data_IF_348803988653
#
_entry.id   IF_348803988653
#
_cell.length_a   1.000
_cell.length_b   1.000
_cell.length_c   1.000
_cell.angle_alpha   90.00
_cell.angle_beta   90.00
_cell.angle_gamma   90.00
#
_symmetry.space_group_name_H-M   'P 1'
#
loop_
_entity.id
_entity.type
_entity.pdbx_description
1 polymer ?
#
# COMPACT_ATOMS: atom_id res chain seq x y z
N UNK A 1 -10.28 -19.04 22.97
CA UNK A 1 -10.36 -19.95 22.32
C UNK A 1 -8.90 -19.89 21.28
N UNK A 2 -8.50 -20.96 20.81
CA UNK A 2 -6.77 -20.59 20.04
C UNK A 2 -7.50 -20.53 18.79
N UNK A 3 -7.69 -19.64 17.89
CA UNK A 3 -8.10 -19.63 16.61
C UNK A 3 -7.29 -20.81 16.00
N UNK A 4 -8.09 -20.94 14.79
CA UNK A 4 -7.55 -22.16 14.14
C UNK A 4 -6.35 -21.51 13.21
N UNK A 5 -5.40 -22.14 13.04
CA UNK A 5 -4.11 -21.91 12.98
C UNK A 5 -4.14 -22.20 11.32
N UNK A 6 -3.53 -21.30 10.12
CA UNK A 6 -3.99 -20.93 8.92
C UNK A 6 -2.37 -21.25 8.44
N UNK A 7 -2.48 -21.60 7.16
CA UNK A 7 -0.72 -21.75 6.05
C UNK A 7 -1.06 -20.33 5.43
N UNK A 8 -0.21 -19.30 5.46
CA UNK A 8 -0.12 -17.94 5.27
C UNK A 8 0.82 -17.52 4.26
N UNK A 9 0.88 -17.36 3.21
CA UNK A 9 2.15 -16.92 2.30
C UNK A 9 2.16 -15.32 2.31
N UNK A 10 3.01 -14.33 2.36
CA UNK A 10 2.89 -13.06 1.94
C UNK A 10 4.24 -12.82 1.32
N UNK A 11 3.54 -11.93 0.31
CA UNK A 11 4.86 -11.64 -0.82
C UNK A 11 5.06 -10.27 -0.53
N UNK A 12 6.24 -10.19 -0.77
CA UNK A 12 7.21 -8.64 -0.25
C UNK A 12 6.94 -8.62 0.85
N UNK A 13 8.22 -8.99 1.67
CA UNK A 13 8.72 -8.81 2.93
C UNK A 13 9.60 -6.93 3.28
N UNK A 14 8.84 -5.98 2.87
CA UNK A 14 9.08 -4.37 2.55
C UNK A 14 8.57 -4.71 4.54
N UNK A 15 9.13 -3.15 5.13
CA UNK A 15 8.46 -2.90 6.46
C UNK A 15 7.14 -3.22 6.88
N UNK A 16 6.04 -3.19 6.29
CA UNK A 16 4.48 -3.50 6.28
C UNK A 16 4.65 -5.15 5.94
N UNK A 17 5.76 -5.85 5.06
CA UNK A 17 5.18 -7.44 5.06
C UNK A 17 5.97 -7.89 6.04
N UNK A 18 7.04 -7.06 7.01
CA UNK A 18 7.69 -8.12 7.60
C UNK A 18 6.77 -7.87 9.35
N UNK A 19 6.25 -6.74 9.37
CA UNK A 19 5.30 -6.49 10.47
C UNK A 19 4.17 -7.60 10.54
N UNK A 20 3.41 -7.69 9.56
CA UNK A 20 2.39 -8.72 9.20
C UNK A 20 2.86 -9.86 9.49
N UNK A 21 4.26 -10.46 8.65
CA UNK A 21 4.35 -11.50 9.05
C UNK A 21 5.05 -12.16 10.33
N UNK A 22 6.00 -11.31 10.96
CA UNK A 22 5.71 -11.49 12.58
C UNK A 22 4.77 -11.59 13.40
N UNK A 23 3.77 -10.82 13.07
CA UNK A 23 2.60 -10.73 13.68
C UNK A 23 1.69 -12.10 13.98
N UNK A 24 1.49 -12.29 12.57
CA UNK A 24 1.13 -13.56 12.17
C UNK A 24 2.00 -14.72 12.77
N UNK A 25 2.90 -15.11 12.90
CA UNK A 25 3.90 -15.94 13.16
C UNK A 25 4.11 -16.21 14.51
N UNK A 26 3.83 -14.74 15.78
CA UNK A 26 2.91 -14.78 17.23
C UNK A 26 1.90 -15.26 17.07
N UNK A 27 1.02 -15.13 16.35
CA UNK A 27 -0.54 -15.91 17.06
C UNK A 27 -0.03 -17.18 16.60
N UNK A 28 0.68 -18.01 15.84
CA UNK A 28 0.94 -19.22 15.81
C UNK A 28 0.47 -19.87 14.32
N UNK A 29 0.30 -19.00 13.68
CA UNK A 29 -0.27 -19.45 12.00
C UNK A 29 1.16 -19.85 11.31
N UNK A 30 1.21 -20.95 10.43
CA UNK A 30 2.21 -21.35 9.58
C UNK A 30 2.37 -20.25 8.57
N UNK A 31 3.46 -19.55 8.96
CA UNK A 31 4.28 -18.50 7.84
C UNK A 31 5.23 -18.45 6.65
N UNK A 32 5.04 -18.25 5.58
CA UNK A 32 6.45 -18.29 4.61
C UNK A 32 6.88 -16.41 4.20
N UNK A 33 7.82 -16.20 4.05
CA UNK A 33 7.68 -15.08 3.63
C UNK A 33 7.72 -15.31 1.61
N UNK A 34 7.37 -14.64 0.57
CA UNK A 34 7.54 -15.11 -0.86
C UNK A 34 8.54 -13.81 -1.53
N UNK A 35 10.07 -13.87 -1.50
CA UNK A 35 10.50 -12.65 -2.32
C UNK A 35 11.27 -12.79 -3.42
N UNK A 36 11.50 -11.61 -3.78
CA UNK A 36 12.33 -11.48 -5.36
C UNK A 36 13.29 -12.65 -6.18
N UNK A 37 14.44 -12.59 -4.98
CA UNK A 37 15.59 -13.35 -4.96
C UNK A 37 15.46 -14.66 -4.18
N UNK A 38 15.10 -15.41 -4.70
CA UNK A 38 14.78 -16.99 -3.89
C UNK A 38 15.97 -17.50 -2.54
N UNK A 39 15.21 -17.45 -1.72
CA UNK A 39 16.15 -17.75 -0.78
C UNK A 39 15.35 -18.74 0.73
N UNK A 40 15.80 -19.65 1.14
CA UNK A 40 15.40 -20.89 2.35
C UNK A 40 14.78 -19.84 3.38
N UNK A 41 15.19 -18.55 3.72
CA UNK A 41 15.14 -18.43 4.96
C UNK A 41 14.88 -16.82 4.83
N UNK A 42 14.28 -16.07 5.90
CA UNK A 42 14.06 -14.50 5.87
C UNK A 42 14.35 -14.29 7.31
N UNK A 43 15.67 -13.71 7.85
CA UNK A 43 15.83 -13.33 8.98
C UNK A 43 14.71 -11.47 9.41
N UNK A 44 13.67 -12.17 10.12
CA UNK A 44 13.10 -10.76 10.21
C UNK A 44 12.86 -10.37 11.92
N UNK A 45 13.34 -8.95 11.87
CA UNK A 45 13.71 -8.28 12.84
C UNK A 45 12.67 -6.96 13.41
N UNK A 46 11.81 -6.76 13.51
CA UNK A 46 10.53 -5.81 14.44
C UNK A 46 10.64 -5.70 15.41
N UNK A 47 10.89 -4.42 15.79
CA UNK A 47 10.34 -3.77 17.14
C UNK A 47 9.11 -3.06 16.84
N UNK A 48 8.54 -3.05 18.13
CA UNK A 48 6.87 -2.40 18.17
C UNK A 48 7.23 -1.38 19.00
N UNK A 49 5.91 -0.32 19.07
CA UNK A 49 6.25 0.52 19.36
C UNK A 49 6.34 0.37 21.28
N UNK A 50 5.75 -0.50 21.54
CA UNK A 50 5.91 -0.93 23.11
C UNK A 50 7.39 -1.28 23.55
N UNK A 51 8.31 -1.06 22.77
CA UNK A 51 9.75 -2.01 22.74
C UNK A 51 9.73 -3.35 22.87
N UNK A 52 8.82 -4.15 22.42
CA UNK A 52 9.33 -5.27 22.38
C UNK A 52 9.44 -5.84 20.90
N UNK A 53 10.54 -6.38 20.56
CA UNK A 53 11.15 -7.78 19.36
C UNK A 53 10.54 -8.53 19.48
N UNK A 54 10.73 -8.89 17.91
CA UNK A 54 10.20 -9.95 17.33
C UNK A 54 11.31 -10.70 16.53
N UNK A 55 12.88 -11.47 16.26
CA UNK A 55 13.66 -12.03 16.20
C UNK A 55 13.74 -13.29 15.51
N UNK A 56 13.33 -13.40 14.63
CA UNK A 56 12.93 -15.27 14.19
C UNK A 56 13.62 -15.32 12.66
N UNK A 57 14.02 -16.39 12.32
CA UNK A 57 14.03 -16.79 10.88
C UNK A 57 12.80 -17.30 10.56
N UNK A 58 11.91 -16.88 9.21
CA UNK A 58 10.81 -17.63 8.61
C UNK A 58 11.75 -18.06 7.39
N UNK A 59 10.32 -19.27 7.17
CA UNK A 59 10.92 -19.65 5.59
C UNK A 59 10.31 -19.18 4.65
N UNK A 60 11.22 -19.29 3.46
CA UNK A 60 10.83 -18.48 2.39
C UNK A 60 11.00 -19.26 1.38
N UNK A 61 10.09 -18.78 -0.34
CA UNK A 61 10.01 -19.31 -1.21
C UNK A 61 9.34 -20.93 -1.59
N UNK A 62 8.94 -21.38 -0.39
CA UNK A 62 8.78 -22.71 -0.60
C UNK A 62 7.09 -22.90 -1.54
N UNK A 63 7.61 -23.79 -2.52
CA UNK A 63 6.72 -23.74 -3.45
C UNK A 63 5.35 -24.70 -2.48
N UNK A 64 5.82 -25.94 -1.92
CA UNK A 64 4.76 -26.88 -1.34
C UNK A 64 3.84 -25.77 -0.32
N UNK A 65 4.50 -25.17 0.45
CA UNK A 65 3.57 -24.15 1.31
C UNK A 65 2.62 -23.08 0.34
N UNK A 66 3.29 -22.50 -0.60
CA UNK A 66 2.19 -21.38 -1.63
C UNK A 66 1.10 -22.42 -1.87
N UNK A 67 1.05 -23.64 -2.63
CA UNK A 67 0.28 -24.52 -3.39
C UNK A 67 -0.94 -24.80 -2.58
N UNK A 68 -0.62 -25.08 -1.51
CA UNK A 68 -1.76 -25.30 0.36
C UNK A 68 -2.10 -23.81 0.94
N UNK A 69 -1.13 -22.71 0.55
CA UNK A 69 -1.88 -21.40 1.39
C UNK A 69 -3.67 -21.16 1.39
N UNK A 70 -4.09 -21.10 2.66
CA UNK A 70 -5.38 -20.43 2.72
C UNK A 70 -5.45 -18.88 3.00
N UNK A 71 -4.06 -18.53 2.82
CA UNK A 71 -4.35 -16.82 2.50
C UNK A 71 -3.16 -16.86 1.64
N UNK A 72 -3.20 -15.65 1.09
CA UNK A 72 -1.90 -15.05 0.42
C UNK A 72 -2.05 -13.73 0.45
N UNK A 73 -1.10 -12.74 1.55
CA UNK A 73 -1.00 -11.50 1.52
C UNK A 73 0.00 -10.73 0.76
N UNK A 74 -0.50 -9.73 -0.02
CA UNK A 74 0.74 -9.23 -1.40
C UNK A 74 0.85 -7.27 -0.37
N UNK A 75 2.17 -7.11 -0.11
CA UNK A 75 2.53 -6.39 0.58
C UNK A 75 3.67 -5.43 0.07
N UNK A 76 3.62 -5.33 -1.34
CA UNK A 76 4.74 -4.49 -2.85
C UNK A 76 4.17 -3.36 -2.86
N UNK A 77 5.42 -2.31 -3.40
CA UNK A 77 4.84 -1.43 -4.12
C UNK A 77 3.72 -2.00 -5.53
N UNK A 78 2.90 -0.89 -5.38
CA UNK A 78 1.63 -1.14 -6.71
C UNK A 78 1.99 -1.57 -7.87
N UNK A 79 3.44 -0.85 -8.29
CA UNK A 79 4.07 -1.23 -9.45
C UNK A 79 4.67 -2.80 -9.75
N UNK A 80 4.84 -3.16 -8.61
CA UNK A 80 5.78 -4.86 -8.60
C UNK A 80 4.69 -5.64 -8.03
N UNK A 81 3.23 -5.43 -8.36
CA UNK A 81 1.89 -6.81 -7.56
C UNK A 81 2.19 -7.45 -9.18
N UNK A 82 1.67 -6.75 -10.08
CA UNK A 82 1.54 -8.01 -11.43
C UNK A 82 2.85 -8.26 -11.27
N UNK A 83 3.54 -7.95 -12.00
CA UNK A 83 4.83 -8.60 -11.86
C UNK A 83 5.75 -9.66 -10.82
N UNK A 84 4.83 -9.59 -9.63
CA UNK A 84 5.41 -10.53 -8.48
C UNK A 84 4.03 -11.63 -8.64
N UNK A 85 3.23 -11.45 -8.77
CA UNK A 85 1.71 -12.00 -8.61
C UNK A 85 1.66 -12.72 -9.94
N UNK A 86 1.47 -12.52 -10.95
CA UNK A 86 0.72 -12.88 -12.09
C UNK A 86 1.72 -14.47 -12.16
N UNK A 87 3.02 -14.88 -12.28
CA UNK A 87 3.52 -15.60 -12.62
C UNK A 87 3.24 -16.48 -11.44
N UNK A 88 2.71 -16.32 -10.14
CA UNK A 88 2.48 -17.43 -9.33
C UNK A 88 1.23 -17.63 -9.01
N UNK A 89 -0.14 -17.50 -9.77
CA UNK A 89 -1.37 -17.33 -9.54
C UNK A 89 -1.77 -18.96 -9.98
N UNK A 90 -0.73 -19.42 -11.14
CA UNK A 90 -0.98 -21.08 -11.30
C UNK A 90 -0.57 -22.24 -10.11
N UNK A 91 0.21 -22.01 -9.16
CA UNK A 91 0.55 -22.32 -7.89
C UNK A 91 -0.24 -21.94 -6.45
N UNK A 92 -0.95 -20.70 -7.01
CA UNK A 92 -2.27 -20.59 -6.13
C UNK A 92 -2.97 -21.25 -5.94
N UNK A 93 -4.11 -22.04 -4.79
CA UNK A 93 -5.74 -22.94 -5.02
C UNK A 93 -6.20 -21.88 -5.62
N UNK A 94 -7.45 -21.81 -6.26
CA UNK A 94 -8.00 -20.81 -6.87
C UNK A 94 -9.03 -20.65 -6.53
N UNK A 95 -9.39 -21.12 -4.73
CA UNK A 95 -10.21 -20.52 -3.85
C UNK A 95 -9.63 -19.94 -2.63
N UNK A 96 -8.53 -19.99 -2.88
CA UNK A 96 -7.13 -18.94 -1.63
C UNK A 96 -7.33 -17.70 -1.92
N UNK A 97 -8.00 -16.31 -1.37
CA UNK A 97 -7.88 -15.29 -0.90
C UNK A 97 -6.48 -14.52 -1.20
N UNK A 98 -6.70 -13.77 -1.98
CA UNK A 98 -5.84 -12.74 -2.19
C UNK A 98 -5.73 -11.75 -1.78
N UNK A 99 -5.30 -10.92 -0.42
CA UNK A 99 -5.31 -9.66 0.31
C UNK A 99 -3.98 -8.86 -0.37
N UNK A 100 -4.44 -7.81 -1.22
CA UNK A 100 -3.85 -6.37 -1.83
C UNK A 100 -3.61 -5.54 -0.90
N UNK A 101 -2.16 -5.12 0.13
CA UNK A 101 -1.81 -4.36 1.00
C UNK A 101 -0.57 -3.38 0.30
N UNK A 102 -1.18 -2.29 -0.74
CA UNK A 102 -0.43 -1.68 -0.84
C UNK A 102 -1.34 0.26 -1.77
N UNK A 103 -0.54 0.70 -1.97
CA UNK A 103 -0.92 2.52 -1.75
C UNK A 103 -1.39 2.38 -2.81
N UNK A 104 -2.53 3.25 -3.50
CA UNK A 104 -3.15 3.69 -5.13
C UNK A 104 -3.97 2.33 -5.70
N UNK A 105 -4.13 2.71 -6.34
CA UNK A 105 -5.46 1.79 -7.39
C UNK A 105 -4.87 1.24 -8.88
N UNK A 106 -5.76 0.44 -9.18
CA UNK A 106 -5.42 0.31 -10.93
C UNK A 106 -4.72 -1.02 -11.11
N UNK A 107 -4.19 -1.69 -10.20
CA UNK A 107 -3.62 -2.80 -10.04
C UNK A 107 -4.45 -3.89 -10.29
N UNK A 108 -5.93 -3.78 -9.68
CA UNK A 108 -7.02 -5.07 -10.35
C UNK A 108 -7.19 -5.11 -11.50
N UNK A 109 -6.85 -3.91 -12.03
CA UNK A 109 -7.23 -4.11 -13.93
C UNK A 109 -5.97 -4.98 -14.63
N UNK A 110 -4.84 -4.55 -14.38
CA UNK A 110 -3.58 -5.16 -14.35
C UNK A 110 -3.70 -6.91 -14.48
N UNK A 111 -4.18 -7.12 -12.90
CA UNK A 111 -4.52 -8.60 -12.80
C UNK A 111 -5.24 -8.98 -13.55
N UNK A 112 -6.10 -8.63 -14.03
CA UNK A 112 -7.40 -9.42 -15.13
C UNK A 112 -7.05 -10.06 -16.30
N UNK A 113 -7.60 -11.38 -16.12
CA UNK A 113 -8.60 -11.79 -15.63
C UNK A 113 -8.27 -13.17 -14.41
N UNK A 114 -8.53 -12.25 -13.10
CA UNK A 114 -8.11 -13.69 -12.34
C UNK A 114 -9.16 -13.71 -11.95
N UNK A 115 -8.84 -15.06 -11.52
CA UNK A 115 -10.48 -16.07 -10.65
C UNK A 115 -9.92 -16.15 -9.22
N UNK A 116 -9.19 -16.07 -8.73
CA UNK A 116 -9.40 -15.63 -7.22
C UNK A 116 -9.89 -14.77 -6.28
N UNK A 117 -10.62 -15.25 -4.73
CA UNK A 117 -11.09 -14.64 -4.57
C UNK A 117 -10.37 -13.01 -4.07
N UNK A 118 -10.35 -12.07 -4.20
CA UNK A 118 -9.12 -10.76 -4.48
C UNK A 118 -9.77 -9.69 -3.41
N UNK A 119 -9.19 -9.72 -2.08
CA UNK A 119 -9.45 -8.57 -1.37
C UNK A 119 -8.58 -7.16 -1.38
N UNK A 120 -8.96 -6.06 -1.01
CA UNK A 120 -8.18 -4.97 -1.15
C UNK A 120 -7.77 -4.94 0.37
N UNK A 121 -7.30 -4.23 0.46
CA UNK A 121 -6.76 -3.68 2.40
C UNK A 121 -6.10 -2.31 2.53
N UNK A 122 -6.46 -1.59 3.46
CA UNK A 122 -6.04 0.21 3.56
C UNK A 122 -5.69 -0.06 4.60
N UNK A 123 -4.08 0.51 5.07
CA UNK A 123 -3.34 0.37 6.57
C UNK A 123 -2.79 1.66 6.77
N UNK A 124 -3.29 1.96 7.76
CA UNK A 124 -2.48 3.31 8.35
C UNK A 124 -1.18 3.02 9.39
N UNK A 125 -1.00 1.76 9.55
CA UNK A 125 -0.10 1.18 10.24
C UNK A 125 1.47 2.05 9.80
N UNK A 126 2.28 2.72 10.48
CA UNK A 126 3.73 3.10 10.37
C UNK A 126 4.25 2.52 10.80
N UNK A 127 5.58 1.73 9.66
CA UNK A 127 6.90 0.73 9.90
C UNK A 127 7.63 1.71 9.06
N UNK A 128 8.70 1.58 9.20
CA UNK A 128 9.83 2.33 7.84
C UNK A 128 11.44 1.04 8.56
N UNK A 129 12.11 0.52 7.65
CA UNK A 129 13.13 -0.45 7.83
C UNK A 129 14.38 0.77 7.52
N UNK A 130 15.35 0.34 8.46
CA UNK A 130 16.71 0.10 8.25
C UNK A 130 17.61 -0.77 8.64
N UNK A 131 18.67 -1.18 7.90
CA UNK A 131 19.87 -2.17 8.42
C UNK A 131 18.81 -3.64 8.62
N UNK A 132 17.68 -3.84 7.64
CA UNK A 132 17.34 -5.08 7.80
C UNK A 132 15.99 -5.16 9.11
N UNK A 133 16.38 -3.99 10.07
CA UNK A 133 16.26 -3.79 10.96
C UNK A 133 14.35 -2.91 11.27
N UNK A 134 12.76 -3.58 11.29
CA UNK A 134 11.76 -2.68 11.10
C UNK A 134 11.48 -2.32 11.94
N UNK A 135 11.01 -0.96 12.23
CA UNK A 135 10.07 -0.44 13.70
C UNK A 135 9.04 -0.16 13.04
N UNK A 136 8.10 -0.50 14.12
CA UNK A 136 6.57 -0.28 13.97
C UNK A 136 6.54 0.92 14.94
N UNK A 137 6.18 2.02 14.48
CA UNK A 137 6.31 3.71 14.77
C UNK A 137 5.28 4.06 15.16
N UNK A 138 3.89 3.71 14.79
CA UNK A 138 2.61 4.01 14.83
C UNK A 138 1.55 2.57 14.64
N UNK A 139 0.50 2.68 15.85
CA UNK A 139 -0.14 1.71 15.65
C UNK A 139 -1.69 2.38 14.77
N UNK A 140 -2.00 1.60 13.46
CA UNK A 140 -3.15 2.15 13.08
C UNK A 140 -4.19 1.37 12.88
N UNK A 141 -5.00 1.61 11.90
CA UNK A 141 -6.08 0.73 11.26
C UNK A 141 -5.71 -0.46 10.03
N UNK A 142 -6.21 -1.09 9.96
CA UNK A 142 -6.11 -1.94 8.57
C UNK A 142 -7.77 -2.19 8.23
N UNK A 143 -8.50 -1.32 7.06
CA UNK A 143 -9.25 -1.81 6.39
C UNK A 143 -9.72 -3.11 5.18
N UNK A 144 -10.28 -3.79 5.47
CA UNK A 144 -10.07 -4.83 4.18
C UNK A 144 -11.17 -5.04 3.64
N UNK A 145 -11.89 -5.75 2.88
CA UNK A 145 -12.78 -5.78 2.11
C UNK A 145 -12.71 -6.56 0.67
N UNK A 146 -13.94 -7.24 0.18
CA UNK A 146 -14.11 -8.01 -1.02
C UNK A 146 -13.85 -7.11 -2.54
N UNK A 147 -13.07 -7.25 -3.57
CA UNK A 147 -13.45 -6.73 -4.55
C UNK A 147 -14.23 -7.54 -5.37
N UNK A 148 -14.09 -9.20 -5.68
CA UNK A 148 -14.96 -9.56 -6.69
C UNK A 148 -16.02 -9.88 -5.57
N UNK A 149 -16.77 -10.98 -6.55
CA UNK A 149 -18.35 -11.44 -5.59
C UNK A 149 -17.22 -12.73 -4.78
N UNK A 150 -16.15 -13.10 -5.32
CA UNK A 150 -16.13 -14.65 -4.63
C UNK A 150 -15.43 -13.96 -3.66
N UNK A 151 -14.79 -13.39 -3.29
CA UNK A 151 -14.22 -12.42 -2.32
C UNK A 151 -15.25 -12.33 -0.49
N UNK A 152 -16.44 -12.42 -0.93
CA UNK A 152 -17.47 -11.86 -0.13
C UNK A 152 -17.35 -12.52 0.83
N UNK A 153 -17.41 -14.35 0.71
CA UNK A 153 -17.56 -14.93 1.76
C UNK A 153 -15.69 -15.14 2.42
N UNK A 154 -15.03 -14.17 2.80
CA UNK A 154 -13.88 -14.20 3.21
C UNK A 154 -14.18 -13.09 4.26
N UNK A 155 -15.34 -12.65 4.74
CA UNK A 155 -15.04 -11.42 5.75
C UNK A 155 -14.11 -12.16 6.97
N UNK A 156 -14.34 -13.68 7.37
CA UNK A 156 -13.96 -13.94 9.10
C UNK A 156 -12.59 -13.44 8.59
N UNK A 157 -11.88 -13.64 8.16
CA UNK A 157 -10.47 -13.56 7.93
C UNK A 157 -10.14 -11.83 8.38
N UNK A 158 -10.71 -11.16 8.58
CA UNK A 158 -10.42 -9.66 9.54
C UNK A 158 -10.48 -10.23 10.87
N UNK A 159 -11.01 -11.09 11.59
CA UNK A 159 -10.94 -11.47 12.75
C UNK A 159 -9.52 -12.40 13.01
N UNK A 160 -8.95 -12.70 12.23
CA UNK A 160 -7.81 -13.26 12.07
C UNK A 160 -6.80 -12.74 11.87
N UNK A 161 -6.88 -11.35 10.90
CA UNK A 161 -5.46 -10.56 11.28
C UNK A 161 -5.67 -9.70 12.25
N UNK A 162 -6.95 -9.61 12.72
CA UNK A 162 -6.93 -8.81 13.94
C UNK A 162 -6.71 -9.02 15.24
N UNK A 163 -6.68 -10.47 15.47
CA UNK A 163 -5.78 -10.99 17.12
C UNK A 163 -4.06 -11.11 16.33
N UNK A 164 -3.89 -10.76 14.91
CA UNK A 164 -2.27 -10.67 14.98
C UNK A 164 -1.92 -9.22 14.78
N UNK A 165 -2.15 -8.52 14.44
CA UNK A 165 -2.16 -7.16 14.25
C UNK A 165 -2.65 -6.22 14.68
N UNK A 166 -3.95 -5.97 14.98
CA UNK A 166 -4.82 -4.74 15.54
C UNK A 166 -4.51 -3.22 15.35
N UNK A 167 -5.33 -2.76 14.82
CA UNK A 167 -6.81 -3.05 14.91
C UNK A 167 -7.20 -2.94 13.13
N UNK A 168 -8.27 -4.01 12.95
CA UNK A 168 -8.60 -4.36 11.54
C UNK A 168 -9.66 -4.53 11.14
N UNK A 169 -10.89 -4.13 10.03
CA UNK A 169 -12.23 -4.02 9.89
C UNK A 169 -12.31 -4.28 8.87
N UNK A 170 -13.49 -5.59 8.90
CA UNK A 170 -14.16 -5.73 7.46
C UNK A 170 -15.30 -4.16 6.86
N UNK A 171 -15.01 -4.11 5.83
CA UNK A 171 -16.18 -3.44 4.64
C UNK A 171 -16.42 -3.83 3.23
N UNK A 172 -17.82 -3.77 3.84
CA UNK A 172 -18.51 -4.25 2.21
C UNK A 172 -18.18 -3.47 1.12
N UNK A 173 -18.05 -2.21 1.51
CA UNK A 173 -17.66 -1.03 0.37
C UNK A 173 -16.42 -1.19 0.29
N UNK A 174 -15.21 -1.94 0.90
CA UNK A 174 -14.09 -1.57 0.43
C UNK A 174 -13.44 0.07 -0.11
N UNK A 175 -13.64 -0.44 -1.55
CA UNK A 175 -13.22 1.04 -2.75
C UNK A 175 -13.89 1.95 -2.22
N UNK A 176 -14.75 2.39 -1.39
CA UNK A 176 -14.74 3.88 -0.71
C UNK A 176 -13.60 4.33 0.28
N UNK A 177 -13.16 3.55 0.83
CA UNK A 177 -11.93 3.29 1.89
C UNK A 177 -10.66 3.53 1.08
N UNK A 178 -10.71 2.92 0.17
CA UNK A 178 -9.22 2.77 -0.92
C UNK A 178 -9.36 4.79 -1.69
N UNK A 179 -10.03 4.60 -2.24
CA UNK A 179 -10.93 6.32 -2.80
C UNK A 179 -10.67 7.54 -1.79
N UNK A 180 -10.77 7.31 -0.19
CA UNK A 180 -10.65 8.29 0.59
C UNK A 180 -8.86 8.03 1.32
N UNK A 181 -8.44 7.40 0.94
CA UNK A 181 -7.01 6.67 1.03
C UNK A 181 -6.32 7.56 -0.34
N UNK A 182 -6.54 7.45 -1.43
CA UNK A 182 -5.92 7.68 -2.75
C UNK A 182 -6.21 9.46 -2.94
N UNK A 183 -7.37 10.04 -2.35
CA UNK A 183 -7.54 11.13 -2.46
C UNK A 183 -6.16 11.88 -1.67
N UNK A 184 -6.37 11.54 -0.13
CA UNK A 184 -5.21 12.64 0.50
C UNK A 184 -3.82 11.96 0.02
N UNK A 185 -3.72 10.67 -0.38
CA UNK A 185 -2.43 10.71 -1.25
C UNK A 185 -2.04 11.58 -2.48
N UNK A 186 -3.21 11.58 -3.18
CA UNK A 186 -2.80 12.78 -4.37
C UNK A 186 -2.60 13.97 -3.81
N UNK A 187 -3.15 14.63 -2.70
CA UNK A 187 -2.57 15.80 -2.35
C UNK A 187 -1.25 15.74 -1.63
N UNK A 188 -1.29 15.43 -0.55
CA UNK A 188 0.06 15.41 0.42
C UNK A 188 1.29 15.03 -0.22
N UNK A 189 1.08 13.92 -1.06
CA UNK A 189 2.48 12.99 -0.98
C UNK A 189 3.37 13.68 -2.40
N UNK A 190 2.46 14.22 -3.49
CA UNK A 190 3.01 14.70 -4.07
C UNK A 190 3.41 16.71 -4.14
N UNK A 191 2.67 16.97 -2.96
CA UNK A 191 3.08 18.61 -2.82
C UNK A 191 4.44 18.19 -1.60
N UNK A 192 4.52 17.62 -0.51
CA UNK A 192 5.60 16.98 0.14
C UNK A 192 6.62 16.79 -0.60
N UNK A 193 6.61 16.28 -1.65
CA UNK A 193 7.79 16.05 -2.73
C UNK A 193 8.50 17.36 -3.57
N UNK A 194 7.11 18.50 -3.87
CA UNK A 194 7.46 19.68 -4.30
C UNK A 194 8.30 20.38 -3.51
N UNK A 195 7.77 20.37 -1.79
CA UNK A 195 8.56 21.31 -1.32
C UNK A 195 9.61 20.71 -0.18
N UNK A 196 9.86 19.56 -0.53
CA UNK A 196 10.80 19.08 0.66
C UNK A 196 10.51 18.96 1.49
N UNK A 197 9.02 19.06 2.27
CA UNK A 197 8.85 19.28 3.68
C UNK A 197 7.68 18.08 4.47
N UNK A 198 7.69 18.14 5.74
CA UNK A 198 6.45 17.40 6.47
C UNK A 198 5.39 17.73 6.08
N UNK A 199 4.99 16.86 6.54
CA UNK A 199 3.54 16.97 6.11
C UNK A 199 2.80 18.33 6.73
N UNK A 200 2.85 18.89 8.01
CA UNK A 200 2.71 19.81 8.79
C UNK A 200 3.00 20.92 8.17
N UNK A 201 3.80 21.20 6.99
CA UNK A 201 3.82 22.48 6.52
C UNK A 201 3.23 22.96 5.38
N UNK A 202 2.17 21.59 4.82
CA UNK A 202 1.23 22.01 3.97
C UNK A 202 0.74 22.77 4.24
N UNK A 203 0.16 22.84 5.34
CA UNK A 203 -0.77 24.01 5.77
C UNK A 203 -0.74 25.75 5.27
N UNK A 204 0.50 25.55 4.81
CA UNK A 204 1.05 27.08 4.33
C UNK A 204 0.93 26.92 2.59
N UNK A 205 0.61 25.91 2.24
CA UNK A 205 -0.25 25.65 0.74
C UNK A 205 -1.60 25.74 0.52
N UNK A 206 -2.39 26.48 1.31
CA UNK A 206 -3.84 26.20 0.77
C UNK A 206 -4.61 26.50 -0.26
N UNK A 207 -4.25 27.19 -1.35
CA UNK A 207 -4.51 27.99 -2.42
C UNK A 207 -4.23 26.23 -3.20
N UNK A 208 -3.34 25.64 -3.29
CA UNK A 208 -2.97 24.30 -3.88
C UNK A 208 -3.67 23.53 -3.73
N UNK A 209 -3.59 22.58 -2.10
CA UNK A 209 -4.49 22.55 -1.98
C UNK A 209 -6.15 21.89 -2.62
N UNK A 210 -6.32 23.12 -2.34
CA UNK A 210 -7.68 23.90 -2.54
C UNK A 210 -7.81 23.36 -4.27
N UNK A 211 -7.16 23.65 -4.93
CA UNK A 211 -6.90 23.68 -6.43
C UNK A 211 -6.84 21.52 -6.57
N UNK A 212 -6.21 21.33 -5.78
CA UNK A 212 -5.93 19.84 -6.26
C UNK A 212 -7.46 18.91 -5.99
N UNK A 213 -7.77 19.71 -4.72
CA UNK A 213 -9.38 19.31 -4.20
C UNK A 213 -10.43 19.22 -5.14
N UNK A 214 -10.60 20.24 -5.97
CA UNK A 214 -11.44 20.50 -6.77
C UNK A 214 -11.18 19.95 -8.04
N UNK A 215 -10.10 19.24 -8.06
CA UNK A 215 -10.05 18.17 -9.11
C UNK A 215 -10.14 17.12 -8.80
N UNK A 216 -9.89 16.66 -7.55
CA UNK A 216 -10.12 15.47 -7.42
C UNK A 216 -11.97 15.20 -7.13
N UNK A 217 -12.64 16.35 -6.68
CA UNK A 217 -14.28 16.28 -6.37
C UNK A 217 -14.67 16.20 -7.72
N UNK A 218 -14.55 16.73 -8.82
CA UNK A 218 -14.95 16.19 -10.17
C UNK A 218 -15.02 15.53 -10.73
N UNK A 219 -13.52 14.64 -10.65
CA UNK A 219 -13.68 12.75 -11.01
C UNK A 219 -14.05 11.98 -10.04
N UNK A 220 -14.26 12.15 -8.54
CA UNK A 220 -15.20 11.65 -7.83
C UNK A 220 -16.63 11.58 -8.42
N UNK A 221 -16.96 12.92 -8.51
CA UNK A 221 -18.53 13.05 -9.33
C UNK A 221 -18.94 12.31 -10.40
N UNK A 222 -17.53 12.19 -11.62
CA UNK A 222 -17.58 11.29 -12.40
C UNK A 222 -17.66 9.96 -12.07
N UNK A 223 -17.26 9.47 -11.21
CA UNK A 223 -16.85 7.87 -10.88
C UNK A 223 -18.66 7.64 -10.03
N UNK A 224 -19.43 8.62 -10.12
CA UNK A 224 -20.64 8.39 -9.18
C UNK A 224 -20.07 8.07 -7.34
N UNK A 225 -19.06 8.74 -7.09
CA UNK A 225 -18.94 9.32 -5.28
C UNK A 225 -19.06 10.74 -5.66
N UNK A 226 -20.22 10.54 -4.80
CA UNK A 226 -20.76 11.77 -4.30
C UNK A 226 -19.80 12.32 -3.27
N UNK A 227 -19.48 12.92 -2.92
CA UNK A 227 -18.39 14.04 -2.31
C UNK A 227 -18.89 15.37 -1.57
N UNK A 228 -18.98 15.79 0.01
CA UNK A 228 -18.81 17.05 0.07
C UNK A 228 -17.58 17.84 -0.09
N UNK A 229 -17.23 18.70 -0.77
CA UNK A 229 -15.89 19.39 -0.91
C UNK A 229 -15.21 20.38 0.63
N UNK A 230 -16.45 20.71 1.41
CA UNK A 230 -16.06 20.86 3.01
C UNK A 230 -15.75 19.77 3.32
N UNK A 231 -16.21 18.63 3.62
CA UNK A 231 -16.25 17.51 4.16
C UNK A 231 -14.45 16.81 3.79
N UNK A 232 -14.05 16.77 2.30
CA UNK A 232 -13.09 16.29 2.39
C UNK A 232 -11.98 17.33 2.60
N UNK A 233 -12.31 18.66 2.04
CA UNK A 233 -10.88 19.50 2.91
C UNK A 233 -10.73 19.48 4.06
N UNK A 234 -11.76 19.14 4.90
CA UNK A 234 -11.28 18.78 6.33
C UNK A 234 -11.02 17.43 6.92
N UNK A 235 -11.04 16.52 6.37
CA UNK A 235 -10.55 15.65 6.17
C UNK A 235 -8.84 15.84 5.59
N UNK A 236 -8.37 16.01 4.52
CA UNK A 236 -7.70 16.45 4.38
C UNK A 236 -6.40 16.76 5.48
N UNK A 237 -7.45 18.47 5.65
CA UNK A 237 -6.37 19.32 6.89
C UNK A 237 -6.32 18.70 8.25
N UNK A 238 -6.88 17.15 8.40
CA UNK A 238 -7.20 16.84 9.53
C UNK A 238 -6.27 15.53 9.90
N UNK A 239 -5.67 14.70 8.41
CA UNK A 239 -4.75 14.03 8.00
C UNK A 239 -3.56 14.89 8.20
N UNK A 240 -3.62 15.93 7.54
CA UNK A 240 -2.22 17.04 7.96
C UNK A 240 -1.78 17.22 8.85
N UNK A 241 -3.27 17.19 9.97
CA UNK A 241 -2.14 17.65 11.00
C UNK A 241 -2.00 16.72 11.88
N UNK A 242 -2.92 15.45 12.16
CA UNK A 242 -2.39 14.27 12.95
C UNK A 242 -1.20 13.39 12.26
N UNK A 243 -0.85 14.10 11.25
CA UNK A 243 0.38 13.39 10.40
C UNK A 243 1.38 14.28 10.49
N UNK A 244 1.59 15.52 11.10
CA UNK A 244 2.18 17.17 10.81
C UNK A 244 3.70 16.73 11.09
N UNK A 245 4.47 15.62 12.07
CA UNK A 245 5.63 16.06 12.23
C UNK A 245 6.44 14.42 11.05
N UNK A 246 5.51 13.97 10.65
CA UNK A 246 5.76 12.75 9.20
C UNK A 246 6.24 13.33 8.16
N UNK A 247 6.94 12.63 7.24
CA UNK A 247 7.34 12.95 6.03
C UNK A 247 6.32 11.80 5.41
N UNK A 248 6.20 12.30 4.02
CA UNK A 248 5.35 11.00 3.07
C UNK A 248 5.89 10.00 2.76
N UNK A 249 4.91 9.02 2.58
CA UNK A 249 6.23 7.72 2.29
C UNK A 249 6.86 7.95 0.53
N UNK A 250 6.22 8.61 -0.28
CA UNK A 250 6.64 9.54 -1.27
C UNK A 250 8.34 9.98 -1.25
N UNK A 251 7.67 11.51 -0.54
CA UNK A 251 9.22 11.77 -0.34
C UNK A 251 10.25 11.09 0.11
N UNK A 252 9.81 10.15 1.02
CA UNK A 252 11.18 9.06 1.91
C UNK A 252 11.56 8.60 0.58
N UNK A 253 10.67 7.85 -0.36
CA UNK A 253 10.91 7.11 -1.53
C UNK A 253 12.16 8.28 -2.32
N UNK A 254 11.30 9.18 -3.03
CA UNK A 254 12.46 10.14 -3.67
C UNK A 254 13.45 10.52 -3.05
N UNK A 255 13.56 10.43 -1.75
CA UNK A 255 14.96 11.14 -0.42
C UNK A 255 15.76 10.12 -0.41
N UNK A 256 15.22 8.34 -0.90
CA UNK A 256 16.50 7.65 -0.88
C UNK A 256 16.40 6.81 -2.26
N UNK A 257 16.11 7.50 -3.30
CA UNK A 257 16.42 7.32 -4.57
C UNK A 257 15.55 6.18 -5.34
N UNK A 258 14.22 5.81 -4.42
CA UNK A 258 13.34 4.28 -5.07
C UNK A 258 12.29 5.16 -5.62
N UNK A 259 11.93 4.30 -6.64
CA UNK A 259 10.51 4.29 -7.16
C UNK A 259 9.35 4.59 -6.58
N UNK A 260 8.64 5.77 -6.85
CA UNK A 260 7.88 5.85 -6.04
C UNK A 260 6.34 5.08 -6.75
N UNK A 261 5.16 5.51 -5.73
CA UNK A 261 3.46 4.70 -6.34
C UNK A 261 3.07 6.06 -7.17
N UNK A 262 3.72 6.84 -8.04
CA UNK A 262 3.00 7.88 -8.19
C UNK A 262 1.92 7.45 -9.58
N UNK A 263 2.13 6.65 -10.03
CA UNK A 263 1.72 6.00 -11.68
C UNK A 263 0.13 5.26 -10.84
N UNK A 264 0.24 4.65 -9.75
CA UNK A 264 -0.93 3.98 -8.79
C UNK A 264 -1.79 5.07 -8.35
N UNK A 265 -1.44 6.00 -7.87
CA UNK A 265 -1.76 7.70 -6.88
C UNK A 265 -2.46 8.39 -7.76
N UNK A 266 -1.66 9.29 -8.12
CA UNK A 266 -2.09 10.88 -8.93
C UNK A 266 -2.22 10.11 -10.49
N UNK A 267 -1.33 8.88 -11.29
CA UNK A 267 -1.55 8.71 -12.45
C UNK A 267 -2.81 7.98 -12.24
N UNK A 268 -3.17 7.36 -11.34
CA UNK A 268 -4.73 6.93 -10.98
C UNK A 268 -5.84 7.68 -11.53
N UNK A 269 -6.03 8.89 -10.82
CA UNK A 269 -7.05 9.90 -11.21
C UNK A 269 -6.85 10.44 -11.80
N UNK A 270 -5.63 11.02 -12.75
CA UNK A 270 -5.37 11.44 -14.04
C UNK A 270 -6.25 10.19 -15.27
N UNK A 271 -5.70 8.98 -15.47
CA UNK A 271 -6.18 8.38 -15.67
C UNK A 271 -8.16 8.02 -16.29
N UNK A 272 -8.29 8.08 -14.37
CA UNK A 272 -9.74 8.20 -14.38
C UNK A 272 -10.56 9.35 -14.97
N UNK A 273 -9.74 10.79 -14.46
CA UNK A 273 -10.42 12.21 -15.47
C UNK A 273 -10.31 12.16 -16.66
N UNK A 274 -9.58 11.30 -17.40
CA UNK A 274 -9.74 11.57 -18.75
C UNK A 274 -10.42 10.44 -19.30
N UNK A 275 -10.80 9.24 -18.54
CA UNK A 275 -11.80 8.34 -19.24
C UNK A 275 -13.10 9.10 -19.07
N UNK A 276 -13.46 10.03 -18.41
CA UNK A 276 -14.93 11.37 -17.97
C UNK A 276 -14.14 12.24 -18.94
N UNK A 277 -13.71 12.78 -19.66
CA UNK A 277 -12.77 13.83 -20.25
C UNK A 277 -12.97 15.10 -19.65
N UNK A 278 -12.41 14.74 -18.34
CA UNK A 278 -12.15 15.72 -17.75
C UNK A 278 -10.39 16.24 -17.39
N UNK A 279 -10.26 17.51 -17.15
CA UNK A 279 -8.80 17.81 -16.94
C UNK A 279 -8.07 18.04 -15.63
N UNK A 280 -7.23 17.85 -15.24
CA UNK A 280 -6.69 17.93 -13.88
C UNK A 280 -5.20 18.76 -13.90
N UNK A 281 -5.44 19.68 -14.24
CA UNK A 281 -3.75 20.67 -14.92
C UNK A 281 -3.04 20.60 -13.62
N UNK A 282 -3.47 20.31 -12.44
CA UNK A 282 -2.31 20.70 -11.26
C UNK A 282 -2.09 19.38 -10.53
N UNK A 283 -2.96 18.38 -10.59
CA UNK A 283 -2.71 16.97 -10.32
C UNK A 283 -1.88 16.01 -11.90
N UNK A 284 -2.01 16.42 -13.14
CA UNK A 284 -0.82 16.82 -14.07
C UNK A 284 0.66 16.89 -13.81
N UNK A 285 0.26 18.31 -13.29
CA UNK A 285 1.96 19.08 -13.24
C UNK A 285 2.64 18.44 -11.98
N UNK A 286 1.91 17.87 -10.86
CA UNK A 286 2.35 17.75 -9.78
C UNK A 286 3.09 15.59 -10.15
N UNK A 287 2.02 15.19 -10.75
CA UNK A 287 2.40 13.74 -11.71
C UNK A 287 4.03 14.20 -11.96
N UNK A 288 4.02 14.90 -13.07
CA UNK A 288 5.24 15.20 -13.87
C UNK A 288 6.21 15.84 -12.84
N UNK A 289 6.31 16.74 -12.34
CA UNK A 289 7.17 16.48 -11.04
C UNK A 289 7.98 15.59 -10.65
N UNK A 290 6.83 14.60 -10.23
CA UNK A 290 7.32 13.20 -9.82
C UNK A 290 8.44 12.71 -10.47
N UNK A 291 7.48 11.90 -11.53
CA UNK A 291 8.62 11.29 -12.26
C UNK A 291 9.76 12.18 -13.01
N UNK A 292 9.70 13.19 -13.14
CA UNK A 292 11.01 13.87 -13.25
C UNK A 292 12.08 13.76 -12.53
N UNK A 293 11.66 13.85 -10.95
CA UNK A 293 12.69 13.30 -9.82
C UNK A 293 13.14 11.55 -9.79
N UNK A 294 12.42 11.04 -10.29
CA UNK A 294 12.39 9.48 -10.44
C UNK A 294 13.35 9.42 -11.84
N UNK A 295 13.38 10.42 -13.20
CA UNK A 295 14.39 10.22 -14.27
C UNK A 295 15.70 10.73 -13.58
N UNK A 296 15.69 11.82 -12.87
CA UNK A 296 17.32 11.80 -13.01
C UNK A 296 18.23 10.94 -11.66
N UNK A 297 17.02 9.90 -11.26
CA UNK A 297 18.29 9.16 -10.07
C UNK A 297 18.47 7.94 -11.46
N UNK A 298 17.50 7.47 -12.41
CA UNK A 298 17.49 6.03 -13.41
C UNK A 298 19.25 6.95 -14.16
N UNK A 299 19.05 8.02 -14.46
CA UNK A 299 20.60 8.91 -15.17
C UNK A 299 21.26 8.59 -14.54
N UNK A 300 21.48 8.99 -12.95
CA UNK A 300 22.46 9.30 -12.09
C UNK A 300 23.25 7.68 -11.96
N UNK A 301 22.13 6.42 -11.89
CA UNK A 301 22.65 5.11 -11.75
C UNK A 301 23.34 5.02 -12.89
N UNK A 302 22.32 5.27 -14.54
CA UNK A 302 22.99 4.51 -15.83
C UNK A 302 24.72 5.82 -15.87
N UNK A 303 24.69 6.78 -15.54
CA UNK A 303 26.49 7.55 -15.82
C UNK A 303 26.97 6.99 -14.77
N UNK A 304 26.89 6.11 -13.32
CA UNK A 304 27.94 5.35 -12.99
C UNK A 304 28.08 3.81 -13.13
N UNK A 305 27.38 3.49 -14.23
CA UNK A 305 27.77 2.30 -14.80
C UNK A 305 28.34 2.64 -16.05
N UNK A 306 28.59 3.59 -16.81
CA UNK A 306 29.21 4.19 -17.85
C UNK A 306 30.77 4.34 -17.42
N UNK A 307 31.36 4.56 -16.10
CA UNK A 307 32.41 5.11 -15.85
C UNK A 307 33.47 3.93 -15.22
N UNK A 308 33.34 2.71 -15.76
CA UNK A 308 33.91 1.54 -15.35
C UNK A 308 34.35 0.78 -16.82
#
# INVERSE_FOLDING_TARGET
>A
MKGETMKITLIGCGAIGKLWLSSLTLQGHETQGWLRVAQSDLFVDVNDPSGRTFRELIPCNNINHLQTSELVIVCLKAWQVSDALLPLLGNIPENTPILLLHNGMGTIEELAPIRHPILAGVTTHAAWQKNNQVFHVAHGITHIGAINSQAQAYYPIADILHEALPDVAWHNHIQTTCWRKLIANCVINPLTVEYDCKNGLLIDYPKQISQIIDEICAVMEAEGLHTDKSELTEYIYSIIYNTSANYSSMLQDVRNNRRTEIDYITGFLIKQARAHGLSTPENDRLYHLVKNREQQYDDFRSNLHRSW
#
